data_IF_065414933001
#
_entry.id   IF_065414933001
#
_cell.length_a   1.000
_cell.length_b   1.000
_cell.length_c   1.000
_cell.angle_alpha   90.00
_cell.angle_beta   90.00
_cell.angle_gamma   90.00
#
_symmetry.space_group_name_H-M   'P 1'
#
loop_
_entity.id
_entity.type
_entity.pdbx_description
1 polymer ?
#
# COMPACT_ATOMS: atom_id res chain seq x y z
N UNK A 1 -7.65 0.26 18.56
CA UNK A 1 -6.45 0.40 17.54
C UNK A 1 -5.65 0.91 19.05
N UNK A 2 -4.58 0.09 19.35
CA UNK A 2 -3.86 0.62 20.47
C UNK A 2 -2.72 1.48 20.38
N UNK A 3 -2.17 2.77 20.88
CA UNK A 3 -1.34 3.51 20.67
C UNK A 3 -0.18 3.02 20.01
N UNK A 4 0.57 1.42 20.14
CA UNK A 4 1.53 0.90 19.58
C UNK A 4 1.12 0.56 18.11
N UNK A 5 -0.13 0.38 17.87
CA UNK A 5 -0.64 -0.23 16.50
C UNK A 5 -1.15 0.90 15.86
N UNK A 6 -1.70 2.25 16.21
CA UNK A 6 -1.73 3.53 15.74
C UNK A 6 -0.42 4.46 15.04
N UNK A 7 0.75 4.03 16.26
CA UNK A 7 1.78 4.71 15.76
C UNK A 7 2.30 4.33 14.41
N UNK A 8 2.20 3.10 13.82
CA UNK A 8 2.17 2.59 13.01
C UNK A 8 1.86 2.79 11.61
N UNK A 9 0.56 3.78 11.47
CA UNK A 9 -0.27 3.37 10.33
C UNK A 9 0.41 4.75 9.25
N UNK A 10 0.79 5.70 10.25
CA UNK A 10 1.10 7.35 9.24
C UNK A 10 1.71 6.76 8.19
N UNK A 11 3.16 7.04 8.72
CA UNK A 11 4.41 6.89 7.36
C UNK A 11 3.88 6.09 6.40
N UNK A 12 3.91 4.46 6.76
CA UNK A 12 3.57 3.17 6.13
C UNK A 12 2.16 3.39 4.52
N UNK A 13 1.25 3.98 5.01
CA UNK A 13 0.26 4.15 4.20
C UNK A 13 0.64 5.46 3.48
N UNK A 14 0.73 6.30 4.06
CA UNK A 14 0.74 7.57 2.84
C UNK A 14 1.21 7.98 2.23
N UNK A 15 3.10 7.00 2.57
CA UNK A 15 3.47 6.36 1.39
C UNK A 15 3.31 5.76 0.64
N UNK A 16 2.71 4.40 0.66
CA UNK A 16 1.83 3.95 -0.44
C UNK A 16 0.83 4.19 -0.88
N UNK A 17 -0.17 4.98 -0.20
CA UNK A 17 -1.17 6.16 -1.08
C UNK A 17 0.17 7.02 -2.24
N UNK A 18 0.89 7.83 -1.73
CA UNK A 18 1.28 8.80 -2.18
C UNK A 18 1.71 7.72 -4.07
N UNK A 19 2.86 6.46 -3.58
CA UNK A 19 2.73 6.39 -4.68
C UNK A 19 2.21 5.54 -5.58
N UNK A 20 0.78 4.94 -4.91
CA UNK A 20 -0.31 3.63 -6.42
C UNK A 20 -0.95 4.64 -6.61
N UNK A 21 -1.68 5.83 -5.96
CA UNK A 21 -2.87 7.26 -6.38
C UNK A 21 -2.83 8.19 -6.91
N UNK A 22 -1.24 9.09 -6.30
CA UNK A 22 -1.26 10.02 -6.74
C UNK A 22 0.12 10.15 -7.41
N UNK A 23 1.03 9.15 -8.08
CA UNK A 23 2.20 8.70 -8.67
C UNK A 23 1.62 8.33 -9.58
N UNK A 24 1.35 7.00 -9.10
CA UNK A 24 1.07 5.94 -10.49
C UNK A 24 -0.55 6.15 -11.19
N UNK A 25 -0.93 7.12 -10.17
CA UNK A 25 -2.70 6.92 -10.47
C UNK A 25 -3.79 5.55 -10.70
N UNK A 26 -2.99 4.47 -9.98
CA UNK A 26 -3.24 3.25 -10.40
C UNK A 26 -4.65 3.40 -10.32
N UNK A 27 -5.48 1.96 -11.55
CA UNK A 27 -6.76 2.13 -11.21
C UNK A 27 -7.00 0.32 -11.45
N UNK A 28 -8.53 0.26 -10.94
CA UNK A 28 -8.64 -1.44 -10.81
C UNK A 28 -8.61 -1.68 -12.30
N UNK A 29 -7.77 -3.03 -12.04
CA UNK A 29 -7.65 -4.36 -13.10
C UNK A 29 -6.19 -4.14 -13.54
N UNK A 30 -5.89 -3.16 -13.57
CA UNK A 30 -3.93 -3.07 -13.08
C UNK A 30 -3.63 -4.09 -12.20
N UNK A 31 -2.33 -4.68 -12.98
CA UNK A 31 -1.28 -5.28 -12.23
C UNK A 31 -0.30 -4.12 -11.61
N UNK A 32 0.53 -4.50 -9.91
CA UNK A 32 1.13 -3.79 -9.35
C UNK A 32 2.40 -4.70 -8.62
N UNK A 33 4.02 -4.20 -9.13
CA UNK A 33 4.85 -5.38 -8.20
C UNK A 33 4.94 -4.29 -6.96
N UNK A 34 4.92 -5.14 -6.16
CA UNK A 34 6.11 -4.32 -4.67
C UNK A 34 6.40 -4.86 -3.99
N UNK A 35 7.72 -4.42 -4.68
CA UNK A 35 8.92 -4.91 -3.76
C UNK A 35 8.86 -5.15 -2.11
N UNK A 36 9.67 -5.55 -1.33
CA UNK A 36 9.44 -6.11 0.34
C UNK A 36 8.36 -5.97 0.65
N UNK A 37 6.99 -6.55 -0.09
CA UNK A 37 5.75 -6.86 0.38
C UNK A 37 5.82 -6.74 2.12
N UNK A 38 6.78 -7.74 2.84
CA UNK A 38 6.80 -8.02 4.18
C UNK A 38 7.16 -6.97 5.31
N UNK A 39 7.56 -5.85 4.75
CA UNK A 39 7.87 -4.88 5.09
C UNK A 39 6.66 -3.47 5.61
N UNK A 40 6.74 -2.49 6.62
CA UNK A 40 5.62 -2.16 6.34
C UNK A 40 5.14 -1.22 5.38
N UNK A 41 6.00 -0.52 4.69
CA UNK A 41 5.52 0.27 3.43
C UNK A 41 4.79 -0.52 2.58
N UNK A 42 5.42 -1.86 2.38
CA UNK A 42 5.21 -3.05 1.19
C UNK A 42 3.70 -3.83 1.78
N UNK A 43 3.54 -3.98 3.15
CA UNK A 43 2.27 -4.53 3.82
C UNK A 43 1.04 -3.40 3.08
N UNK A 44 1.24 -2.18 3.75
CA UNK A 44 0.35 -0.95 3.49
C UNK A 44 -0.11 -0.87 2.01
N UNK A 45 1.02 -1.09 1.30
CA UNK A 45 0.88 -1.10 -0.38
C UNK A 45 -0.18 -1.98 -0.73
N UNK A 46 0.60 -3.58 -0.47
CA UNK A 46 -0.49 -4.94 -0.92
C UNK A 46 -1.91 -4.51 -0.35
N UNK A 47 -2.24 -4.00 1.17
CA UNK A 47 -3.45 -3.95 1.45
C UNK A 47 -4.49 -2.46 0.30
N UNK A 48 -3.65 -1.55 0.16
CA UNK A 48 -4.36 -0.60 -0.63
C UNK A 48 -4.67 -0.88 -1.93
N UNK A 49 -3.51 -1.44 -2.43
CA UNK A 49 -3.75 -2.20 -3.91
C UNK A 49 -4.74 -3.08 -4.42
N UNK A 50 -5.05 -4.08 -3.29
CA UNK A 50 -6.10 -4.60 -3.27
C UNK A 50 -7.21 -4.50 -3.08
N UNK A 51 -7.52 -3.09 -2.21
CA UNK A 51 -8.75 -2.63 -1.48
C UNK A 51 -9.19 -1.96 -2.58
N UNK A 52 -8.58 -1.60 -4.14
CA UNK A 52 -8.53 -0.51 -5.20
C UNK A 52 -8.67 -1.49 -6.05
N UNK A 53 -8.71 -2.94 -5.96
CA UNK A 53 -8.93 -3.66 -7.25
C UNK A 53 -7.54 -3.91 -8.27
N UNK A 54 -6.55 -3.73 -8.00
CA UNK A 54 -5.59 -4.55 -8.12
C UNK A 54 -4.82 -5.24 -7.92
N UNK A 55 -4.09 -6.51 -9.14
CA UNK A 55 -3.51 -7.37 -9.22
C UNK A 55 -2.23 -7.16 -8.20
N UNK A 56 -1.99 -7.68 -6.98
CA UNK A 56 -0.43 -7.59 -6.57
C UNK A 56 0.28 -8.88 -6.57
N UNK A 57 1.46 -8.40 -7.17
CA UNK A 57 2.42 -9.09 -7.15
C UNK A 57 3.45 -8.57 -5.83
N UNK A 58 3.95 -9.45 -5.42
CA UNK A 58 4.87 -8.80 -3.72
C UNK A 58 6.08 -10.02 -3.52
#
# INVERSE_FOLDING_TARGET
>A
ISFAQGAGVYVPFATAYRGLFQRAKGVAGETVLVHGASGGVGTAAVQLARAAGLTVIG
#
